data_IF_068881270320
#
_entry.id   IF_068881270320
#
_cell.length_a   1.000
_cell.length_b   1.000
_cell.length_c   1.000
_cell.angle_alpha   90.00
_cell.angle_beta   90.00
_cell.angle_gamma   90.00
#
_symmetry.space_group_name_H-M   'P 1'
#
loop_
_entity.id
_entity.type
_entity.pdbx_description
1 polymer ?
#
# COMPACT_ATOMS: atom_id res chain seq x y z
N UNK A 1 -9.77 2.34 -24.56
CA UNK A 1 -8.61 1.66 -24.07
C UNK A 1 -8.53 1.42 -22.32
N UNK A 2 -8.56 0.57 -22.24
CA UNK A 2 -9.35 0.24 -20.51
C UNK A 2 -7.58 1.13 -19.96
N UNK A 3 -7.37 1.94 -19.13
CA UNK A 3 -6.48 2.07 -18.19
C UNK A 3 -5.69 0.66 -17.43
N UNK A 4 -6.51 0.18 -17.06
CA UNK A 4 -6.13 -1.29 -16.89
C UNK A 4 -4.82 -2.45 -17.83
N UNK A 5 -4.71 -1.82 -18.84
CA UNK A 5 -4.15 -2.35 -20.15
C UNK A 5 -2.57 -2.17 -19.51
N UNK A 6 -2.38 -0.76 -19.13
CA UNK A 6 -1.32 0.14 -18.41
C UNK A 6 -0.96 -0.44 -16.82
N UNK A 7 -1.74 -1.12 -16.53
CA UNK A 7 -2.11 -1.64 -15.07
C UNK A 7 -0.71 -2.20 -15.12
N UNK A 8 -0.25 -2.56 -13.33
CA UNK A 8 0.68 -3.66 -13.40
C UNK A 8 -0.01 -4.62 -12.91
N UNK A 9 -0.07 -5.92 -13.63
CA UNK A 9 -0.08 -7.45 -13.29
C UNK A 9 -0.31 -7.36 -11.98
N UNK A 10 -1.55 -8.43 -11.43
CA UNK A 10 -1.56 -8.86 -10.23
C UNK A 10 0.00 -9.69 -9.71
N UNK A 11 0.38 -9.57 -8.71
CA UNK A 11 1.22 -10.25 -8.10
C UNK A 11 1.20 -11.85 -7.98
N UNK A 12 2.13 -12.54 -8.68
CA UNK A 12 1.93 -14.09 -8.47
C UNK A 12 1.94 -14.07 -6.89
N UNK A 13 1.74 -15.63 -6.40
CA UNK A 13 2.26 -15.68 -5.21
C UNK A 13 3.45 -15.85 -4.77
N UNK A 14 4.40 -16.32 -5.81
CA UNK A 14 5.49 -15.74 -5.44
C UNK A 14 6.34 -14.88 -5.06
N UNK A 15 5.70 -14.47 -5.84
CA UNK A 15 6.53 -12.53 -6.03
C UNK A 15 5.91 -11.79 -4.29
N UNK A 16 4.95 -12.63 -4.23
CA UNK A 16 4.36 -11.56 -3.15
C UNK A 16 4.91 -12.09 -2.34
N UNK A 17 5.24 -13.29 -1.81
CA UNK A 17 6.14 -14.31 -0.77
C UNK A 17 7.24 -13.50 -0.68
N UNK A 18 7.87 -12.60 -1.71
CA UNK A 18 9.07 -12.35 -1.39
C UNK A 18 9.51 -10.80 -1.53
N UNK A 19 8.03 -9.88 -1.82
CA UNK A 19 7.61 -8.99 -1.53
C UNK A 19 7.63 -8.79 -0.09
N UNK A 20 6.67 -10.09 0.93
CA UNK A 20 6.70 -9.75 2.14
C UNK A 20 7.44 -9.97 2.93
N UNK A 21 8.73 -11.21 2.86
CA UNK A 21 9.66 -10.81 3.00
C UNK A 21 11.20 -9.88 2.97
N UNK A 22 11.27 -8.79 2.21
CA UNK A 22 11.51 -7.93 1.70
C UNK A 22 10.93 -6.66 2.81
N UNK A 23 9.55 -6.91 2.71
CA UNK A 23 9.06 -5.46 3.84
C UNK A 23 9.40 -5.82 5.33
N UNK A 24 9.66 -6.98 6.02
CA UNK A 24 10.12 -7.49 7.26
C UNK A 24 11.11 -6.54 7.19
N UNK A 25 11.85 -5.90 6.83
CA UNK A 25 12.72 -5.02 7.07
C UNK A 25 12.59 -3.39 7.05
N UNK A 26 11.62 -3.49 6.34
CA UNK A 26 11.17 -2.16 6.69
C UNK A 26 10.39 -1.28 7.50
N UNK A 27 10.67 -0.02 7.95
CA UNK A 27 10.10 0.60 8.94
C UNK A 27 8.87 1.31 7.40
N UNK A 28 7.55 1.94 8.92
CA UNK A 28 6.62 2.46 8.36
C UNK A 28 7.11 3.78 7.21
N UNK A 29 6.98 4.60 6.63
CA UNK A 29 6.90 6.05 5.62
C UNK A 29 6.05 6.44 5.95
N UNK A 30 4.66 6.48 5.78
CA UNK A 30 3.81 6.73 5.74
C UNK A 30 2.57 6.81 7.06
N UNK A 31 2.29 7.86 7.60
CA UNK A 31 1.13 7.20 8.54
C UNK A 31 -0.07 7.80 7.98
N UNK A 32 -0.89 6.99 8.82
CA UNK A 32 -2.32 7.38 8.30
C UNK A 32 -3.41 7.59 9.61
N UNK A 33 -3.50 8.64 9.56
CA UNK A 33 -4.08 8.71 11.00
C UNK A 33 -5.84 8.21 11.34
N UNK A 34 -6.40 8.50 11.74
CA UNK A 34 -8.11 8.28 12.12
C UNK A 34 -9.02 9.10 11.13
N UNK A 35 -8.30 9.83 10.43
CA UNK A 35 -8.92 10.71 9.43
C UNK A 35 -9.46 9.87 8.23
N UNK A 36 -7.95 9.23 8.11
CA UNK A 36 -7.95 8.32 6.76
C UNK A 36 -7.74 9.17 5.71
N UNK A 37 -7.18 8.63 4.18
CA UNK A 37 -6.71 9.36 3.31
C UNK A 37 -7.16 10.30 2.83
N UNK A 38 -6.35 11.41 2.90
CA UNK A 38 -6.14 12.64 2.66
C UNK A 38 -5.16 12.83 1.38
N UNK A 39 -5.93 13.65 0.58
CA UNK A 39 -5.20 14.11 -0.16
C UNK A 39 -3.40 14.45 0.18
N UNK A 40 -3.15 14.66 1.43
CA UNK A 40 -1.43 15.00 1.60
C UNK A 40 -1.30 13.72 2.01
N UNK A 41 -2.09 12.70 2.57
CA UNK A 41 -1.27 11.21 2.78
C UNK A 41 -1.15 10.74 1.39
N UNK A 42 -2.41 10.27 0.57
CA UNK A 42 -2.13 10.16 -0.90
C UNK A 42 -0.62 10.43 -1.49
N UNK A 43 -0.76 11.88 -1.21
CA UNK A 43 0.77 12.30 -2.06
C UNK A 43 1.99 12.02 -1.40
N UNK A 44 1.82 11.82 -0.33
CA UNK A 44 3.10 11.35 0.50
C UNK A 44 3.09 9.86 0.17
N UNK A 45 2.02 9.05 -0.09
CA UNK A 45 2.34 7.62 -0.02
C UNK A 45 2.46 7.49 -2.08
N UNK A 46 2.30 8.32 -2.76
CA UNK A 46 2.30 8.21 -4.04
C UNK A 46 4.17 8.62 -4.07
N UNK A 47 4.67 9.90 -3.57
CA UNK A 47 6.01 9.51 -3.03
C UNK A 47 7.10 9.15 -3.16
N UNK A 48 6.13 7.92 -1.40
CA UNK A 48 7.46 7.19 -1.77
C UNK A 48 7.43 5.57 -2.50
N UNK A 49 6.14 5.73 -2.82
CA UNK A 49 5.98 4.27 -4.05
C UNK A 49 6.94 5.06 -4.64
N UNK A 50 7.11 6.17 -5.60
CA UNK A 50 8.06 6.62 -7.02
C UNK A 50 9.52 6.30 -6.42
N UNK A 51 9.67 6.34 -5.16
CA UNK A 51 11.19 6.40 -4.52
C UNK A 51 11.18 4.87 -3.74
N UNK A 52 10.59 4.15 -3.81
CA UNK A 52 11.31 2.80 -2.99
C UNK A 52 10.24 1.60 -3.92
N UNK A 53 9.22 1.59 -4.05
CA UNK A 53 8.11 0.71 -5.19
C UNK A 53 7.90 -0.18 -4.24
N UNK A 54 8.51 -0.58 -3.02
CA UNK A 54 7.98 -1.08 -1.76
C UNK A 54 7.65 -0.28 -0.59
N UNK A 55 6.65 0.37 0.20
CA UNK A 55 6.89 0.56 1.05
C UNK A 55 5.63 -0.03 2.16
N UNK A 56 5.67 0.68 3.09
CA UNK A 56 5.21 0.42 4.13
C UNK A 56 4.49 1.51 4.91
N UNK A 57 2.88 0.95 5.52
CA UNK A 57 2.58 2.58 5.92
C UNK A 57 1.68 1.53 7.35
N UNK A 58 1.20 2.57 8.33
CA UNK A 58 0.96 2.18 9.50
C UNK A 58 -0.34 2.98 9.45
N UNK A 59 -1.53 2.69 10.32
CA UNK A 59 -2.90 3.10 9.91
C UNK A 59 -3.23 3.06 11.77
N UNK A 60 -3.71 4.25 12.30
CA UNK A 60 -4.28 4.40 13.23
C UNK A 60 -5.55 4.10 13.53
N UNK A 61 -5.65 3.55 14.94
CA UNK A 61 -7.15 3.08 14.75
C UNK A 61 -7.26 1.60 14.93
N UNK A 62 -8.87 1.42 15.44
CA UNK A 62 -9.10 0.06 16.29
C UNK A 62 -9.95 -0.98 15.36
N UNK A 63 -10.81 -0.38 14.12
CA UNK A 63 -10.95 -0.87 12.87
C UNK A 63 -10.54 -1.75 11.60
N UNK A 64 -10.81 -3.22 11.50
CA UNK A 64 -9.62 -3.62 10.93
C UNK A 64 -10.84 -3.24 9.28
N UNK A 65 -12.19 -3.37 9.65
CA UNK A 65 -13.03 -3.12 8.41
C UNK A 65 -12.72 -1.55 7.48
N UNK A 66 -11.98 -0.78 8.44
CA UNK A 66 -11.48 0.90 8.26
C UNK A 66 -10.83 0.60 7.50
N UNK A 67 -9.25 -0.14 8.46
CA UNK A 67 -8.17 -0.28 7.27
C UNK A 67 -7.96 -1.19 6.11
N UNK A 68 -9.13 -2.18 5.96
CA UNK A 68 -8.98 -2.97 4.84
C UNK A 68 -9.66 -1.69 3.77
N UNK A 69 -10.21 -1.23 4.20
CA UNK A 69 -10.97 -0.21 2.87
C UNK A 69 -9.70 0.78 2.30
N UNK A 70 -9.05 1.47 3.61
CA UNK A 70 -8.00 2.21 3.60
C UNK A 70 -7.28 2.02 2.21
N UNK A 71 -6.70 0.21 2.78
CA UNK A 71 -5.68 -0.24 1.79
C UNK A 71 -6.28 -0.74 0.28
N UNK A 72 -7.92 -1.01 0.11
CA UNK A 72 -8.34 -0.91 -0.88
C UNK A 72 -8.36 0.65 -2.47
N UNK A 73 -8.63 1.24 -1.34
CA UNK A 73 -8.11 3.49 -2.19
C UNK A 73 -7.12 3.01 -2.22
N UNK A 74 -6.00 3.11 -1.35
CA UNK A 74 -5.06 3.61 -1.35
C UNK A 74 -4.54 3.11 -3.08
N UNK A 75 -4.73 1.33 -3.26
CA UNK A 75 -3.95 0.65 -4.28
C UNK A 75 -5.02 1.28 -5.48
N UNK A 76 -6.34 1.48 -5.68
CA UNK A 76 -6.80 2.05 -6.41
C UNK A 76 -6.65 3.15 -7.25
N UNK A 77 -6.41 3.93 -6.18
CA UNK A 77 -5.63 5.76 -6.30
C UNK A 77 -3.98 5.47 -7.14
N UNK A 78 -3.58 4.98 -6.65
CA UNK A 78 -1.98 5.04 -6.64
C UNK A 78 -1.87 3.99 -8.06
N UNK A 79 -2.51 3.09 -8.11
CA UNK A 79 -2.16 1.81 -8.69
C UNK A 79 -1.42 0.90 -8.21
N UNK A 80 -1.09 0.79 -6.80
CA UNK A 80 -0.46 0.05 -6.26
C UNK A 80 -1.31 -1.35 -5.78
N UNK A 81 -0.10 -2.63 -5.59
CA UNK A 81 -0.72 -4.09 -5.40
C UNK A 81 -0.76 -3.98 -3.60
N UNK A 82 -1.67 -4.95 -3.04
CA UNK A 82 -1.40 -5.12 -1.47
C UNK A 82 -0.59 -6.04 -1.78
N UNK A 83 0.48 -6.27 -0.79
CA UNK A 83 1.54 -7.22 -0.39
C UNK A 83 0.94 -7.80 0.74
N UNK A 84 0.73 -6.86 1.84
CA UNK A 84 0.29 -7.84 2.78
C UNK A 84 -0.28 -6.67 4.01
N UNK A 85 -1.36 -7.24 4.81
CA UNK A 85 -1.42 -6.35 6.03
C UNK A 85 -1.76 -7.27 7.03
N UNK A 86 -0.77 -6.32 7.84
CA UNK A 86 -0.49 -7.11 9.76
C UNK A 86 -1.09 -6.35 10.90
N UNK A 87 -1.85 -6.47 11.57
CA UNK A 87 -2.26 -5.72 12.22
C UNK A 87 -2.75 -3.99 11.68
N UNK A 88 -1.85 -3.65 12.37
CA UNK A 88 -2.12 -1.65 11.86
C UNK A 88 -1.18 -1.94 10.55
N UNK A 89 -0.65 -2.24 9.97
CA UNK A 89 0.85 -2.36 9.09
C UNK A 89 0.02 -2.70 7.69
N UNK A 90 0.44 -1.79 6.81
CA UNK A 90 0.08 -2.03 5.50
C UNK A 90 1.45 -1.84 4.87
N UNK A 91 1.17 -3.25 3.83
CA UNK A 91 2.55 -3.17 2.81
C UNK A 91 1.71 -2.99 1.32
N UNK A 92 2.27 -2.31 0.00
CA UNK A 92 2.29 -2.30 -0.58
C UNK A 92 3.21 -2.14 -1.74
N UNK A 93 2.89 -2.18 -3.00
CA UNK A 93 4.27 -2.50 -3.95
C UNK A 93 3.81 -1.74 -5.62
N UNK A 94 4.59 -1.18 -5.49
CA UNK A 94 4.52 -0.75 -7.11
C UNK A 94 5.84 -0.32 -7.75
N UNK A 95 5.37 -0.71 -9.39
CA UNK A 95 6.70 -0.68 -10.09
C UNK A 95 6.78 0.51 -10.72
#
# INVERSE_FOLDING_TARGET
MPASDTATPPLTPAQRRELRAAAHHLHPVVMIGEAGLSPAVLAEADRALTAHELIKLRVFGEDRQHRRQILETLCAELGCQPVQEIGKLLVVYRR
#
